data_IF_347372995601
#
_entry.id   IF_347372995601
#
_cell.length_a   1.000
_cell.length_b   1.000
_cell.length_c   1.000
_cell.angle_alpha   90.00
_cell.angle_beta   90.00
_cell.angle_gamma   90.00
#
_symmetry.space_group_name_H-M   'P 1'
#
loop_
_entity.id
_entity.type
_entity.pdbx_description
1 polymer ?
#
# COMPACT_ATOMS: atom_id res chain seq x y z
N UNK A 1 -6.43 -29.78 -9.15
CA UNK A 1 -5.58 -28.94 -8.86
C UNK A 1 -6.02 -27.70 -8.45
N UNK A 2 -5.94 -26.86 -7.30
CA UNK A 2 -6.31 -25.32 -6.50
C UNK A 2 -5.41 -24.50 -7.53
N UNK A 3 -6.56 -23.27 -8.37
CA UNK A 3 -5.38 -22.18 -9.26
C UNK A 3 -5.52 -21.45 -8.22
N UNK A 4 -4.35 -21.18 -7.99
CA UNK A 4 -4.20 -19.36 -7.44
C UNK A 4 -4.16 -18.38 -8.36
N UNK A 5 -4.55 -17.32 -7.89
CA UNK A 5 -4.66 -16.30 -8.75
C UNK A 5 -3.81 -14.77 -8.10
N UNK A 6 -2.93 -14.55 -8.73
CA UNK A 6 -2.15 -13.08 -8.54
C UNK A 6 -2.14 -11.92 -9.12
N UNK A 7 -3.02 -10.74 -8.57
CA UNK A 7 -2.92 -9.48 -9.33
C UNK A 7 -1.86 -9.02 -8.81
N UNK A 8 -0.80 -8.11 -9.76
CA UNK A 8 0.06 -7.21 -9.61
C UNK A 8 -0.14 -5.67 -10.36
N UNK A 9 -0.09 -4.58 -9.12
CA UNK A 9 -0.33 -3.59 -10.28
C UNK A 9 1.51 -2.85 -9.57
N UNK A 10 1.66 -1.12 -9.94
CA UNK A 10 2.75 -0.58 -9.81
C UNK A 10 2.29 0.32 -8.83
N UNK A 11 2.86 1.46 -8.90
CA UNK A 11 2.61 2.75 -8.23
C UNK A 11 1.38 2.69 -8.08
N UNK A 12 0.68 2.77 -6.88
CA UNK A 12 -0.18 3.62 -5.89
C UNK A 12 0.20 4.90 -5.73
N UNK A 13 -0.12 5.52 -6.00
CA UNK A 13 0.01 7.12 -6.12
C UNK A 13 -1.37 7.46 -5.89
N UNK A 14 -2.08 7.16 -4.97
CA UNK A 14 -3.46 7.95 -4.74
C UNK A 14 -3.20 8.73 -3.72
N UNK A 15 -3.40 10.20 -3.96
CA UNK A 15 -2.93 11.14 -2.83
C UNK A 15 -4.67 11.62 -2.59
N UNK A 16 -5.71 11.68 -3.05
CA UNK A 16 -6.95 11.58 -2.93
C UNK A 16 -7.99 11.07 -3.21
N UNK A 17 -9.31 10.88 -2.45
CA UNK A 17 -10.10 9.75 -3.35
C UNK A 17 -10.57 9.33 -4.55
N UNK A 18 -11.22 8.66 -4.99
CA UNK A 18 -11.77 7.83 -5.84
C UNK A 18 -10.77 6.98 -6.38
N UNK A 19 -10.25 5.91 -5.82
CA UNK A 19 -8.99 4.99 -6.50
C UNK A 19 -9.92 4.27 -7.41
N UNK A 20 -11.65 3.69 -7.43
CA UNK A 20 -11.62 3.61 -8.37
C UNK A 20 -12.88 4.63 -8.70
N UNK A 21 -12.88 5.11 -9.74
CA UNK A 21 -13.93 5.98 -10.43
C UNK A 21 -15.10 5.39 -11.09
N UNK A 22 -16.34 6.00 -11.72
CA UNK A 22 -17.21 5.34 -12.41
C UNK A 22 -17.03 5.28 -13.64
N UNK A 23 -15.48 4.98 -14.07
CA UNK A 23 -15.09 5.08 -15.59
C UNK A 23 -15.10 3.35 -15.94
N UNK A 24 -16.03 2.88 -16.84
CA UNK A 24 -16.27 1.51 -17.00
C UNK A 24 -14.63 0.37 -16.65
N UNK A 25 -13.58 1.07 -17.21
CA UNK A 25 -12.54 0.37 -17.34
C UNK A 25 -12.05 0.61 -15.65
N UNK A 26 -12.62 1.30 -14.73
CA UNK A 26 -11.99 1.99 -13.19
C UNK A 26 -12.60 0.55 -13.09
N UNK A 27 -13.70 -0.08 -13.36
CA UNK A 27 -15.10 -0.68 -13.05
C UNK A 27 -14.24 -2.68 -13.30
N UNK A 28 -13.99 -2.38 -14.22
CA UNK A 28 -13.12 -3.81 -14.92
C UNK A 28 -11.99 -3.96 -14.15
N UNK A 29 -11.46 -2.90 -13.69
CA UNK A 29 -9.96 -2.79 -12.95
C UNK A 29 -10.52 -3.50 -11.30
N UNK A 30 -11.62 -2.66 -10.70
CA UNK A 30 -12.11 -3.46 -9.40
C UNK A 30 -12.58 -4.57 -9.82
N UNK A 31 -12.97 -5.16 -10.26
CA UNK A 31 -14.09 -7.08 -10.73
C UNK A 31 -12.35 -7.92 -10.95
N UNK A 32 -11.31 -6.83 -11.72
CA UNK A 32 -10.21 -7.84 -11.53
C UNK A 32 -9.71 -7.88 -10.50
N UNK A 33 -9.37 -7.19 -9.31
CA UNK A 33 -8.49 -7.05 -8.16
C UNK A 33 -9.40 -7.82 -7.56
N UNK A 34 -10.97 -8.09 -7.15
CA UNK A 34 -11.32 -8.81 -6.22
C UNK A 34 -11.85 -10.00 -6.77
N UNK A 35 -11.35 -10.90 -8.45
CA UNK A 35 -11.52 -11.33 -8.45
C UNK A 35 -9.98 -12.67 -7.84
N UNK A 36 -9.11 -11.71 -7.81
CA UNK A 36 -7.97 -12.32 -7.67
C UNK A 36 -7.49 -13.21 -6.10
N UNK A 37 -7.28 -13.78 -5.79
CA UNK A 37 -6.54 -14.46 -4.07
C UNK A 37 -5.73 -13.64 -3.70
N UNK A 38 -4.91 -13.15 -4.15
CA UNK A 38 -3.89 -11.98 -4.04
C UNK A 38 -3.78 -10.86 -5.10
N UNK A 39 -4.70 -9.35 -4.78
CA UNK A 39 -3.76 -8.55 -5.31
C UNK A 39 -2.75 -7.19 -4.72
N UNK A 40 -1.71 -7.53 -5.30
CA UNK A 40 -0.66 -6.31 -4.85
C UNK A 40 -0.62 -4.87 -5.39
N UNK A 41 0.14 -4.10 -4.77
CA UNK A 41 -0.18 -2.78 -5.21
C UNK A 41 1.43 -2.39 -4.45
N UNK A 42 1.91 -0.95 -5.09
CA UNK A 42 3.16 -0.67 -4.11
C UNK A 42 2.43 0.92 -3.52
N UNK A 43 3.00 0.68 -2.24
CA UNK A 43 1.87 2.06 -2.00
C UNK A 43 3.05 3.12 -2.08
N UNK A 44 3.13 4.30 -3.02
CA UNK A 44 4.23 5.02 -3.29
C UNK A 44 3.50 6.51 -2.83
N UNK A 45 2.88 6.42 -1.84
CA UNK A 45 2.26 7.77 -0.81
C UNK A 45 2.54 7.43 0.74
N UNK A 46 2.64 8.68 1.46
CA UNK A 46 2.90 8.34 2.96
C UNK A 46 1.65 8.98 3.34
N UNK A 47 0.76 7.74 3.82
CA UNK A 47 -0.81 8.17 4.49
C UNK A 47 -0.61 8.56 5.98
N UNK A 48 -1.01 10.04 6.40
CA UNK A 48 -0.44 10.42 7.12
C UNK A 48 -2.18 10.97 8.03
N UNK A 49 -1.97 11.01 9.37
CA UNK A 49 -3.12 12.31 10.32
C UNK A 49 -1.94 13.07 11.19
N UNK A 50 -0.73 13.61 10.20
CA UNK A 50 -0.37 14.63 11.10
C UNK A 50 1.39 14.66 11.55
N UNK A 51 1.28 12.78 11.69
CA UNK A 51 2.64 12.41 12.41
C UNK A 51 3.74 12.61 11.12
N UNK A 52 5.21 13.50 11.50
CA UNK A 52 6.35 13.22 10.82
C UNK A 52 6.22 14.73 10.34
N UNK A 53 7.23 14.90 9.50
CA UNK A 53 7.24 16.74 8.93
C UNK A 53 7.99 16.48 7.40
N UNK A 54 7.83 17.05 6.40
CA UNK A 54 8.10 16.57 5.30
C UNK A 54 9.68 16.45 5.12
N UNK A 55 10.31 16.21 4.74
CA UNK A 55 11.58 15.90 4.44
C UNK A 55 12.18 16.34 3.11
N UNK A 56 13.29 16.77 2.77
CA UNK A 56 13.78 16.59 0.85
C UNK A 56 13.73 15.37 0.39
N UNK A 57 12.86 15.49 -0.56
CA UNK A 57 13.49 14.44 -1.20
C UNK A 57 14.33 14.53 -1.86
N UNK A 58 15.77 13.52 -2.09
CA UNK A 58 16.83 13.69 -2.74
C UNK A 58 16.88 13.09 -4.23
N UNK A 59 15.86 12.28 -4.69
CA UNK A 59 15.42 11.92 -6.00
C UNK A 59 15.07 13.22 -6.19
N UNK A 60 14.58 14.32 -6.00
CA UNK A 60 13.55 15.41 -6.69
C UNK A 60 12.53 15.34 -6.70
N UNK A 61 11.50 16.02 -7.12
CA UNK A 61 10.12 16.46 -6.47
C UNK A 61 9.33 16.58 -5.41
N UNK A 62 8.09 17.08 -4.85
CA UNK A 62 7.54 17.11 -4.11
C UNK A 62 7.09 15.97 -3.24
N UNK A 63 6.48 15.52 -2.06
CA UNK A 63 6.56 14.97 -1.04
C UNK A 63 4.92 14.38 -1.38
N UNK A 64 4.88 13.26 -1.74
CA UNK A 64 3.45 12.04 -1.92
C UNK A 64 2.84 11.92 -0.92
N UNK A 65 2.10 12.76 0.10
CA UNK A 65 1.41 12.54 1.55
C UNK A 65 -0.06 12.72 1.05
N UNK A 66 -0.48 11.64 1.87
CA UNK A 66 -2.27 11.36 1.70
C UNK A 66 -3.07 11.62 3.28
N UNK A 67 -4.32 11.46 3.05
CA UNK A 67 -4.98 11.11 4.35
C UNK A 67 -5.00 10.17 4.83
N UNK A 68 -4.88 10.06 5.64
CA UNK A 68 -5.20 8.32 6.18
C UNK A 68 -5.94 7.62 5.50
N UNK A 69 -6.96 7.82 5.23
CA UNK A 69 -8.40 7.31 4.65
C UNK A 69 -7.69 6.75 3.41
N UNK A 70 -6.80 7.21 2.71
CA UNK A 70 -6.48 6.81 1.17
C UNK A 70 -6.52 5.47 1.37
N UNK A 71 -6.08 4.40 2.92
CA UNK A 71 -6.24 3.12 2.92
C UNK A 71 -7.02 2.36 2.46
N UNK A 72 -7.65 3.29 3.44
CA UNK A 72 -9.69 2.24 3.24
C UNK A 72 -10.18 2.25 1.88
N UNK A 73 -9.73 3.23 0.90
CA UNK A 73 -9.89 3.59 -0.03
C UNK A 73 -9.33 2.28 -1.01
N UNK A 74 -8.09 2.05 -0.61
CA UNK A 74 -6.85 0.98 -1.87
C UNK A 74 -7.54 -0.17 -1.43
N UNK A 75 -7.79 -0.54 -0.20
CA UNK A 75 -8.54 -1.92 0.62
C UNK A 75 -9.97 -2.25 0.01
N UNK A 76 -10.94 -0.71 -0.25
CA UNK A 76 -12.31 -1.37 -0.78
C UNK A 76 -12.20 -1.30 -2.54
N UNK A 77 -10.96 -0.68 -3.50
CA UNK A 77 -10.73 -0.85 -4.73
C UNK A 77 -10.51 -2.35 -4.89
N UNK A 78 -9.82 -3.15 -3.76
CA UNK A 78 -9.44 -5.00 -4.03
C UNK A 78 -8.01 -5.49 -3.52
N UNK A 79 -7.14 -4.16 -3.71
CA UNK A 79 -5.80 -4.67 -3.01
C UNK A 79 -6.11 -4.79 -1.43
N UNK A 80 -5.10 -6.38 -1.60
CA UNK A 80 -5.20 -7.26 0.03
C UNK A 80 -3.90 -7.26 0.30
N UNK A 81 -2.80 -7.13 -0.36
CA UNK A 81 -1.12 -6.70 0.25
C UNK A 81 -0.75 -5.29 -0.40
N UNK A 82 0.07 -4.67 0.10
CA UNK A 82 0.74 -3.17 -0.28
C UNK A 82 2.56 -3.43 0.03
N UNK A 83 3.11 -3.39 -1.38
CA UNK A 83 4.47 -2.74 -0.93
C UNK A 83 4.70 -1.40 -0.27
N UNK A 84 5.68 -1.52 0.60
CA UNK A 84 5.97 0.14 1.04
C UNK A 84 7.53 0.62 0.52
N UNK A 85 8.03 -0.51 0.29
CA UNK A 85 9.43 -0.02 -0.32
C UNK A 85 10.22 0.63 -1.39
N UNK A 86 9.46 2.04 -1.22
CA UNK A 86 10.28 3.19 -2.65
C UNK A 86 10.75 4.51 -2.10
N UNK A 87 10.59 5.24 -3.14
CA UNK A 87 11.44 6.30 -2.96
C UNK A 87 10.69 7.72 -2.00
N UNK A 88 9.17 6.76 -2.24
CA UNK A 88 7.98 8.17 -1.64
C UNK A 88 8.14 7.92 0.40
N UNK A 89 8.43 6.83 0.54
CA UNK A 89 8.48 5.88 2.02
C UNK A 89 9.12 6.78 3.40
N UNK A 90 9.96 7.47 2.83
CA UNK A 90 10.82 8.47 3.69
C UNK A 90 10.23 9.85 3.65
N UNK A 91 8.94 10.25 2.49
CA UNK A 91 8.72 11.94 2.62
C UNK A 91 8.49 12.61 3.63
N UNK A 92 7.81 12.14 4.37
CA UNK A 92 7.62 12.31 6.27
C UNK A 92 8.77 11.80 7.30
N UNK A 93 10.11 11.59 6.65
CA UNK A 93 11.12 11.16 7.32
C UNK A 93 11.07 9.85 8.23
N UNK A 94 11.54 9.56 9.04
CA UNK A 94 11.62 8.60 10.02
C UNK A 94 10.15 8.42 10.76
N UNK A 95 9.68 9.61 11.69
CA UNK A 95 8.35 9.36 12.04
C UNK A 95 6.81 9.07 10.90
N UNK A 96 7.41 9.50 9.81
CA UNK A 96 6.70 9.06 8.85
C UNK A 96 6.23 8.10 8.66
N UNK A 97 7.50 6.84 8.44
CA UNK A 97 7.66 5.66 8.16
C UNK A 97 6.56 4.63 9.24
N UNK A 98 7.14 5.24 10.63
CA UNK A 98 6.50 4.43 12.13
C UNK A 98 4.91 4.96 11.93
N UNK A 99 4.36 6.05 11.44
CA UNK A 99 2.87 6.18 11.32
C UNK A 99 2.57 5.41 10.02
N UNK A 100 3.01 5.16 9.34
CA UNK A 100 2.52 4.53 8.43
C UNK A 100 2.58 3.22 8.99
N UNK A 101 3.71 2.57 9.27
CA UNK A 101 3.44 1.30 10.27
C UNK A 101 2.39 1.13 10.55
N UNK A 102 2.09 2.18 11.75
CA UNK A 102 1.04 1.72 12.74
C UNK A 102 -0.61 1.83 11.91
N UNK A 103 -0.43 2.95 11.00
CA UNK A 103 -1.81 3.12 10.32
C UNK A 103 -2.05 1.95 9.63
N UNK A 104 -1.23 1.35 9.03
CA UNK A 104 -1.04 -0.17 8.39
C UNK A 104 -1.53 -1.42 9.51
N UNK A 105 -1.06 -1.61 10.38
CA UNK A 105 -1.10 -2.52 11.82
C UNK A 105 -2.52 -1.87 12.20
N UNK A 106 -3.08 -1.04 12.13
CA UNK A 106 -4.43 -0.46 13.20
C UNK A 106 -5.49 -1.36 12.28
N UNK A 107 -5.16 -1.00 10.64
CA UNK A 107 -6.03 -1.63 9.85
C UNK A 107 -6.29 -3.11 9.26
N UNK A 108 -5.29 -3.74 9.88
CA UNK A 108 -4.83 -4.72 9.50
C UNK A 108 -4.77 -5.16 8.15
N UNK A 109 -4.02 -4.20 7.57
CA UNK A 109 -3.72 -4.45 6.32
C UNK A 109 -1.68 -5.31 5.95
N UNK A 110 -2.08 -6.60 5.45
CA UNK A 110 -0.71 -7.04 5.11
C UNK A 110 0.51 -6.08 4.38
N UNK A 111 1.56 -5.53 4.86
CA UNK A 111 2.21 -5.25 4.19
C UNK A 111 3.88 -5.61 4.27
N UNK A 112 4.99 -4.95 3.39
CA UNK A 112 6.05 -5.55 3.45
C UNK A 112 7.04 -3.71 2.94
N UNK A 113 8.19 -4.37 3.83
CA UNK A 113 9.05 -3.33 2.69
C UNK A 113 9.38 -2.34 3.54
N UNK A 114 8.62 -1.81 5.11
CA UNK A 114 9.17 -0.60 5.62
C UNK A 114 8.99 -1.12 7.36
N UNK A 115 9.92 -0.87 8.57
CA UNK A 115 10.16 -0.89 9.90
C UNK A 115 10.59 -0.02 10.64
N UNK A 116 10.74 -0.63 11.82
CA UNK A 116 11.39 0.62 12.82
C UNK A 116 12.92 0.10 12.79
N UNK A 117 13.29 -0.51 12.17
CA UNK A 117 14.71 -1.00 11.37
C UNK A 117 15.06 -1.94 10.82
N UNK A 118 15.73 -2.31 9.78
CA UNK A 118 15.99 -2.99 8.72
C UNK A 118 15.77 -4.49 8.92
N UNK A 119 15.99 -5.31 10.59
CA UNK A 119 14.92 -6.38 10.88
C UNK A 119 13.79 -6.78 10.54
N UNK A 120 13.21 -5.87 10.72
CA UNK A 120 11.66 -5.89 10.39
C UNK A 120 11.13 -5.02 9.14
N UNK A 121 12.00 -4.39 8.81
CA UNK A 121 11.75 -3.99 7.31
C UNK A 121 12.04 -4.92 6.13
N UNK A 122 12.74 -5.67 6.41
CA UNK A 122 12.98 -6.74 5.67
C UNK A 122 12.22 -8.12 6.00
N UNK A 123 11.66 -8.17 6.88
CA UNK A 123 10.72 -9.82 6.89
C UNK A 123 9.15 -9.32 5.91
N UNK A 124 8.95 -10.18 5.26
CA UNK A 124 8.15 -10.42 4.16
C UNK A 124 6.73 -10.50 4.75
N UNK A 125 5.73 -9.94 4.20
CA UNK A 125 4.44 -10.24 4.56
C UNK A 125 3.97 -11.38 4.66
N UNK A 126 3.15 -12.07 5.86
CA UNK A 126 2.71 -13.53 5.41
C UNK A 126 0.95 -13.12 5.04
N UNK A 127 0.29 -13.94 3.83
CA UNK A 127 -1.05 -13.74 3.89
C UNK A 127 -1.67 -15.28 3.54
N UNK A 128 -2.40 -15.73 4.21
CA UNK A 128 -2.68 -17.59 3.88
C UNK A 128 -4.14 -16.99 3.63
N UNK A 129 -4.47 -18.00 2.15
CA UNK A 129 -5.58 -18.02 1.36
C UNK A 129 -5.90 -20.08 1.42
N UNK A 130 -7.19 -20.20 1.27
CA UNK A 130 -7.45 -21.70 1.47
C UNK A 130 -6.70 -21.81 -0.12
N UNK A 131 -6.52 -21.66 -1.18
CA UNK A 131 -5.49 -21.95 -2.37
C UNK A 131 -3.81 -21.59 -2.14
N UNK A 132 -3.57 -21.13 -1.28
CA UNK A 132 -2.14 -21.19 -0.65
C UNK A 132 -1.86 -19.81 -0.03
N UNK A 133 -0.39 -19.12 0.43
CA UNK A 133 0.31 -18.48 1.02
C UNK A 133 1.02 -17.39 -0.06
N UNK A 134 0.97 -16.05 0.27
CA UNK A 134 1.76 -15.41 -0.36
C UNK A 134 2.61 -14.84 0.66
N UNK A 135 3.63 -14.70 -0.14
CA UNK A 135 5.29 -13.82 0.99
C UNK A 135 5.93 -13.00 0.10
#
# INVERSE_FOLDING_TARGET
MTRLTVALSGDCMATRGAVISSDPAAGRLHELLHGADFAVTNLEVVPSDGRGHPVHNAAGGGCLIADSGVLDEITAAGFTVLGCANNHAMDLGTEGVLGTVDLLRSRRIPFAGIGADLTTARRPAYVDRPGGSLA
#
